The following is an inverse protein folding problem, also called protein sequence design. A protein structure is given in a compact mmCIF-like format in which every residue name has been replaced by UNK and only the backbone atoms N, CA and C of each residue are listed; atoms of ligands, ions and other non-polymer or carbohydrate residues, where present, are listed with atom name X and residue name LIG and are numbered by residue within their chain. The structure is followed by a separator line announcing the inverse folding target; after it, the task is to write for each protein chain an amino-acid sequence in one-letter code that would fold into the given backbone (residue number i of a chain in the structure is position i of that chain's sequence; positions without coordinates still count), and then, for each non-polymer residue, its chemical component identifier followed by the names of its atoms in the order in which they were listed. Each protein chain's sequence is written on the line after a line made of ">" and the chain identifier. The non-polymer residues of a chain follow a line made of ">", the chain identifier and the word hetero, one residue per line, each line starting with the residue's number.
data_IF_568732931453
#
_entry.id   IF_568732931453
#
_cell.length_a   1.000
_cell.length_b   1.000
_cell.length_c   1.000
_cell.angle_alpha   90.00
_cell.angle_beta   90.00
_cell.angle_gamma   90.00
#
_symmetry.space_group_name_H-M   'P 1'
#
loop_
_entity.id
_entity.type
_entity.pdbx_description
1 polymer ?
#
# COMPACT_ATOMS: atom_id res chain seq x y z
N UNK A 1 -11.01 -21.46 -3.89
CA UNK A 1 -11.74 -20.25 -3.60
C UNK A 1 -10.49 -18.78 -3.11
N UNK A 2 -9.20 -19.33 -1.80
CA UNK A 2 -8.31 -18.55 -1.01
C UNK A 2 -7.96 -17.49 -2.62
N UNK A 3 -7.63 -18.32 -3.56
CA UNK A 3 -6.68 -16.96 -4.70
C UNK A 3 -7.93 -16.02 -5.18
N UNK A 4 -8.79 -16.75 -5.27
CA UNK A 4 -10.12 -15.54 -5.56
C UNK A 4 -9.57 -14.19 -4.43
N UNK A 5 -9.68 -14.16 -3.42
CA UNK A 5 -9.86 -13.54 -2.44
C UNK A 5 -8.29 -12.83 -2.29
N UNK A 6 -7.08 -13.43 -2.54
CA UNK A 6 -6.45 -13.22 -2.78
C UNK A 6 -6.18 -12.11 -3.57
N UNK A 7 -6.47 -11.86 -4.81
CA UNK A 7 -6.35 -11.10 -5.66
C UNK A 7 -7.62 -9.43 -5.76
N UNK A 8 -8.65 -10.04 -4.69
CA UNK A 8 -9.70 -8.92 -4.72
C UNK A 8 -8.76 -8.07 -3.51
N UNK A 9 -8.46 -8.53 -2.09
CA UNK A 9 -7.68 -7.62 -1.33
C UNK A 9 -6.33 -7.09 -2.19
N UNK A 10 -5.78 -7.98 -2.74
CA UNK A 10 -4.43 -6.93 -3.75
C UNK A 10 -4.89 -5.62 -4.06
N UNK A 11 -6.23 -5.78 -5.03
CA UNK A 11 -7.04 -4.92 -6.04
C UNK A 11 -7.24 -3.80 -5.18
N UNK A 12 -7.86 -3.93 -4.22
CA UNK A 12 -8.28 -3.06 -3.09
C UNK A 12 -7.33 -2.16 -2.63
N UNK A 13 -6.32 -2.76 -2.15
CA UNK A 13 -5.41 -2.18 -2.21
C UNK A 13 -4.32 -1.51 -2.68
N UNK A 14 -4.90 -1.56 -3.88
CA UNK A 14 -4.00 -1.07 -5.08
C UNK A 14 -4.63 0.12 -5.19
N UNK A 15 -6.18 -0.04 -5.28
CA UNK A 15 -7.13 1.20 -5.21
C UNK A 15 -6.88 2.33 -4.47
N UNK A 16 -6.69 1.90 -3.23
CA UNK A 16 -6.25 2.63 -1.74
C UNK A 16 -5.44 3.78 -1.68
N UNK A 17 -4.01 2.98 -2.48
CA UNK A 17 -3.07 3.36 -2.68
C UNK A 17 -3.26 4.12 -3.57
N UNK A 18 -3.06 4.24 -4.67
CA UNK A 18 -3.60 4.71 -6.08
C UNK A 18 -4.47 5.82 -5.48
N UNK A 19 -5.63 5.98 -5.43
CA UNK A 19 -6.57 7.18 -4.70
C UNK A 19 -6.05 8.10 -3.50
N UNK A 20 -5.11 7.64 -2.72
CA UNK A 20 -4.06 7.82 -1.61
C UNK A 20 -3.16 9.14 -2.53
N UNK A 21 -2.75 8.78 -3.24
CA UNK A 21 -1.45 9.19 -4.18
C UNK A 21 -2.29 10.56 -5.27
N UNK A 22 -3.63 10.20 -5.34
CA UNK A 22 -3.94 10.83 -6.48
C UNK A 22 -4.26 12.37 -5.17
N UNK A 23 -4.89 11.84 -4.22
CA UNK A 23 -5.45 12.82 -2.85
C UNK A 23 -4.59 13.79 -2.34
N UNK A 24 -3.05 13.20 -2.07
CA UNK A 24 -1.51 13.96 -1.68
C UNK A 24 -1.16 14.59 -3.31
N UNK A 25 -1.15 14.63 -3.81
CA UNK A 25 -1.05 15.17 -5.25
C UNK A 25 -2.14 16.35 -5.61
N UNK A 26 -3.21 16.25 -5.65
CA UNK A 26 -4.20 17.21 -5.99
C UNK A 26 -4.71 18.16 -4.39
N UNK A 27 -4.18 17.40 -3.07
CA UNK A 27 -4.86 18.64 -1.93
C UNK A 27 -3.74 19.96 -1.64
N UNK A 28 -4.39 20.81 -1.53
CA UNK A 28 -3.53 22.23 -1.25
C UNK A 28 -2.92 22.35 0.31
N UNK A 29 -3.80 21.82 0.92
CA UNK A 29 -3.12 21.91 2.36
C UNK A 29 -3.65 20.59 3.06
N UNK A 30 -2.51 20.29 3.87
CA UNK A 30 -2.89 18.94 4.72
C UNK A 30 -3.73 18.42 5.85
N UNK A 31 -3.88 17.60 6.31
CA UNK A 31 -4.90 17.37 7.34
C UNK A 31 -4.67 18.63 9.10
N UNK A 32 -3.36 19.14 8.47
CA UNK A 32 -2.82 20.10 9.82
C UNK A 32 -3.29 21.55 9.40
N UNK A 33 -3.86 21.61 8.53
CA UNK A 33 -3.80 23.10 7.91
C UNK A 33 -2.56 23.68 7.52
N UNK A 34 -1.25 22.70 7.56
CA UNK A 34 -0.40 23.17 6.31
C UNK A 34 -0.33 23.42 4.72
N UNK A 35 0.22 24.51 4.10
CA UNK A 35 0.35 24.58 2.89
C UNK A 35 1.06 23.46 2.49
N UNK A 36 0.73 22.21 1.36
CA UNK A 36 1.60 21.79 0.70
C UNK A 36 2.81 22.04 -0.05
N UNK A 37 3.63 21.87 -0.04
CA UNK A 37 4.58 22.31 -0.68
C UNK A 37 5.56 21.21 -1.81
N UNK A 38 6.38 21.20 -2.53
CA UNK A 38 6.71 20.36 -3.27
C UNK A 38 7.69 19.25 -2.48
N UNK A 39 8.16 19.71 -1.48
CA UNK A 39 9.26 18.71 -0.67
C UNK A 39 7.74 18.13 0.42
N UNK A 40 7.02 18.69 0.87
CA UNK A 40 6.09 17.86 2.16
C UNK A 40 5.13 16.41 0.99
N UNK A 41 4.57 17.13 0.12
CA UNK A 41 4.08 16.55 -0.93
C UNK A 41 5.01 14.72 -1.57
N UNK A 42 6.18 15.23 -1.61
CA UNK A 42 7.22 13.95 -1.94
C UNK A 42 7.24 13.25 -0.20
N UNK A 43 7.65 13.84 0.71
CA UNK A 43 7.87 13.57 1.92
C UNK A 43 6.23 12.77 1.90
N UNK A 44 5.25 13.22 1.91
CA UNK A 44 3.62 12.48 1.88
C UNK A 44 4.20 11.23 1.15
N UNK A 45 4.01 11.44 -0.05
CA UNK A 45 4.56 10.03 -0.70
C UNK A 45 5.09 9.03 -0.52
N UNK A 46 6.41 9.89 -0.08
CA UNK A 46 7.23 8.43 0.36
C UNK A 46 6.61 7.92 1.47
N UNK A 47 6.31 7.83 2.43
CA UNK A 47 5.48 7.56 3.62
C UNK A 47 4.08 6.71 3.09
N UNK A 48 3.52 6.69 2.44
CA UNK A 48 2.46 6.01 1.81
C UNK A 48 3.23 5.17 1.17
N UNK A 49 4.70 5.49 0.04
CA UNK A 49 5.05 4.23 -0.66
C UNK A 49 5.93 2.95 0.63
N UNK A 50 6.29 3.62 1.65
CA UNK A 50 6.68 2.87 2.52
C UNK A 50 5.72 1.83 3.62
N UNK A 51 4.48 2.62 3.83
CA UNK A 51 3.20 1.62 4.26
C UNK A 51 2.76 0.46 2.99
N UNK A 52 2.78 0.90 1.81
CA UNK A 52 2.91 -0.03 0.61
C UNK A 52 4.08 -1.15 1.17
N UNK A 53 5.06 -0.51 1.04
CA UNK A 53 6.23 -1.86 0.83
C UNK A 53 5.92 -2.46 2.54
N UNK A 54 6.07 -2.61 3.30
CA UNK A 54 5.64 -2.95 4.61
C UNK A 54 4.43 -4.13 4.22
N UNK A 55 3.60 -3.39 3.46
CA UNK A 55 2.26 -4.59 3.14
C UNK A 55 2.64 -5.99 1.96
N UNK A 56 3.44 -5.41 1.37
CA UNK A 56 4.16 -6.52 0.11
C UNK A 56 4.88 -7.46 0.85
N UNK A 57 6.23 -7.08 2.22
CA UNK A 57 7.14 -7.73 2.54
C UNK A 57 6.13 -8.50 3.55
N UNK A 58 4.75 -8.32 4.09
CA UNK A 58 4.26 -9.14 4.73
C UNK A 58 3.27 -10.29 4.11
N UNK A 59 3.09 -9.94 2.69
CA UNK A 59 2.51 -10.28 2.01
C UNK A 59 3.09 -11.71 1.46
N UNK A 60 4.59 -10.91 1.18
CA UNK A 60 5.39 -12.34 0.44
C UNK A 60 5.74 -13.20 1.88
N UNK A 61 5.90 -12.90 2.94
CA UNK A 61 6.33 -13.64 3.86
C UNK A 61 4.88 -14.90 4.13
N UNK A 62 3.87 -14.04 4.19
CA UNK A 62 2.57 -15.02 4.23
C UNK A 62 2.49 -15.82 2.95
N UNK A 63 2.82 -15.95 1.61
CA UNK A 63 2.67 -16.27 0.70
C UNK A 63 4.31 -17.51 0.49
N UNK A 64 5.06 -16.76 1.57
CA UNK A 64 6.36 -18.21 1.06
C UNK A 64 5.93 -19.11 2.44
N UNK A 65 5.35 -19.10 3.42
CA UNK A 65 4.79 -20.05 4.47
C UNK A 65 3.74 -20.45 4.34
N UNK A 66 3.01 -20.34 3.56
CA UNK A 66 2.09 -20.96 2.64
C UNK A 66 2.28 -21.72 1.66
N UNK A 67 3.23 -21.23 0.63
CA UNK A 67 4.14 -22.40 -0.20
C UNK A 67 5.02 -23.48 0.58
N UNK A 68 5.86 -23.03 1.81
CA UNK A 68 6.43 -23.92 2.20
C UNK A 68 5.74 -25.07 3.02
N UNK A 69 4.46 -24.70 3.43
CA UNK A 69 3.75 -26.24 3.89
C UNK A 69 2.92 -26.77 3.16
N UNK A 70 2.32 -26.37 2.12
CA UNK A 70 2.01 -27.30 1.43
C UNK A 70 3.20 -28.18 0.30
N UNK A 71 4.46 -28.08 0.43
CA UNK A 71 5.38 -29.08 -0.11
C UNK A 71 5.39 -30.12 1.21
N UNK A 72 5.15 -29.67 2.35
CA UNK A 72 5.87 -30.61 3.64
C UNK A 72 4.02 -32.08 3.47
N UNK A 73 3.10 -31.75 3.00
CA UNK A 73 2.19 -33.05 2.61
C UNK A 73 1.90 -33.33 1.18
#
# INVERSE_FOLDING_TARGET
>A
MQHKVWWIVNLFFAAAFISGAVLILLRQVDGAGHVETPGSRLAALAVLGAFLLLIVIVELIVWAVMRASRKRN
#
